data_IF_614032264413
#
_entry.id   IF_614032264413
#
_cell.length_a   1.000
_cell.length_b   1.000
_cell.length_c   1.000
_cell.angle_alpha   90.00
_cell.angle_beta   90.00
_cell.angle_gamma   90.00
#
_symmetry.space_group_name_H-M   'P 1'
#
loop_
_entity.id
_entity.type
_entity.pdbx_description
1 polymer ?
#
# COMPACT_ATOMS: atom_id res chain seq x y z
N UNK A 1 9.36 -0.47 66.95
CA UNK A 1 8.42 -1.95 68.03
C UNK A 1 7.05 -1.88 67.58
N UNK A 2 6.39 -3.11 67.29
CA UNK A 2 5.19 -3.61 67.36
C UNK A 2 3.81 -3.08 67.30
N UNK A 3 3.18 -2.93 66.40
CA UNK A 3 2.17 -4.33 66.31
C UNK A 3 1.14 -3.94 66.69
N UNK A 4 -0.26 -3.97 65.56
CA UNK A 4 -1.09 -4.34 66.23
C UNK A 4 -2.07 -5.34 64.68
N UNK A 5 -2.19 -6.59 65.24
CA UNK A 5 -3.19 -7.81 64.62
C UNK A 5 -4.05 -7.60 65.29
N UNK A 6 -5.03 -7.64 64.68
CA UNK A 6 -6.76 -8.23 65.06
C UNK A 6 -6.72 -9.19 63.39
N UNK A 7 -6.99 -10.58 63.87
CA UNK A 7 -7.34 -11.86 63.11
C UNK A 7 -8.85 -11.65 62.40
N UNK A 8 -9.47 -12.44 61.60
CA UNK A 8 -10.15 -13.59 61.19
C UNK A 8 -10.74 -13.21 59.92
N UNK A 9 -10.94 -14.53 59.05
CA UNK A 9 -10.69 -15.48 59.26
C UNK A 9 -10.86 -16.08 57.65
N UNK A 10 -10.02 -17.02 57.37
CA UNK A 10 -9.43 -17.64 55.64
C UNK A 10 -10.77 -18.79 55.45
N UNK A 11 -11.45 -18.49 54.75
CA UNK A 11 -12.40 -19.65 54.09
C UNK A 11 -11.65 -19.75 52.94
N UNK A 12 -11.01 -20.96 52.64
CA UNK A 12 -10.11 -21.64 51.57
C UNK A 12 -11.11 -22.11 49.93
N UNK A 13 -10.63 -21.25 49.06
CA UNK A 13 -10.86 -21.73 47.32
C UNK A 13 -10.04 -22.68 47.17
N UNK A 14 -9.59 -23.34 46.71
CA UNK A 14 -8.62 -24.26 46.10
C UNK A 14 -9.18 -24.34 45.08
N UNK A 15 -8.39 -23.10 43.79
CA UNK A 15 -7.85 -23.03 42.67
C UNK A 15 -6.36 -23.76 42.34
N UNK A 16 -6.83 -25.01 41.82
CA UNK A 16 -6.15 -25.70 41.32
C UNK A 16 -5.58 -25.12 39.88
N UNK A 17 -4.13 -25.32 40.19
CA UNK A 17 -3.00 -25.12 39.38
C UNK A 17 -3.20 -25.95 38.01
N UNK A 18 -3.95 -25.56 37.06
CA UNK A 18 -4.07 -25.95 35.48
C UNK A 18 -2.56 -25.77 35.28
N UNK A 19 -1.66 -26.74 35.26
CA UNK A 19 -0.99 -26.34 34.27
C UNK A 19 -1.15 -26.79 32.94
N UNK A 20 -1.12 -25.46 32.11
CA UNK A 20 -0.98 -25.70 30.59
C UNK A 20 -0.69 -26.33 30.13
N UNK A 21 -0.90 -27.93 29.51
CA UNK A 21 0.12 -28.77 28.78
C UNK A 21 0.91 -28.11 28.17
N UNK A 22 1.83 -28.48 27.76
CA UNK A 22 3.17 -28.12 26.80
C UNK A 22 2.70 -28.90 25.56
N UNK A 23 1.63 -27.82 24.49
CA UNK A 23 1.58 -28.08 23.17
C UNK A 23 2.38 -29.09 23.12
N UNK A 24 2.36 -30.56 22.58
CA UNK A 24 3.01 -31.49 22.19
C UNK A 24 3.43 -30.62 20.72
N UNK A 25 4.38 -31.21 20.14
CA UNK A 25 5.00 -30.98 18.77
C UNK A 25 4.32 -31.51 18.05
N UNK A 26 2.96 -31.00 16.64
CA UNK A 26 2.85 -31.65 16.06
C UNK A 26 3.81 -32.54 14.86
N UNK A 27 3.00 -33.56 14.53
CA UNK A 27 3.91 -34.32 13.78
C UNK A 27 3.85 -33.97 12.62
N UNK A 28 5.28 -33.78 12.44
CA UNK A 28 5.51 -33.74 10.94
C UNK A 28 4.91 -33.55 9.75
N UNK A 29 4.15 -34.85 9.65
CA UNK A 29 2.83 -35.09 8.86
C UNK A 29 1.74 -34.35 8.96
N UNK A 30 1.46 -33.87 9.75
CA UNK A 30 -0.20 -32.92 9.83
C UNK A 30 0.49 -31.55 9.86
N UNK A 31 1.78 -31.10 10.08
CA UNK A 31 2.01 -30.14 9.68
C UNK A 31 2.02 -29.58 7.92
N UNK A 32 2.38 -31.04 7.39
CA UNK A 32 2.34 -31.51 5.87
C UNK A 32 1.52 -30.78 5.11
N UNK A 33 0.32 -31.78 5.85
CA UNK A 33 -1.14 -31.13 5.07
C UNK A 33 -1.61 -29.86 5.17
N UNK A 34 -1.67 -29.34 6.05
CA UNK A 34 -1.73 -27.86 6.52
C UNK A 34 -1.12 -26.64 5.42
N UNK A 35 0.04 -27.04 5.14
CA UNK A 35 0.83 -25.97 4.29
C UNK A 35 1.38 -26.78 3.05
N UNK A 36 0.54 -27.89 2.39
CA UNK A 36 0.53 -28.59 1.39
C UNK A 36 0.80 -28.07 0.00
N UNK A 37 -0.50 -27.68 0.18
CA UNK A 37 -0.22 -26.02 -1.08
C UNK A 37 0.86 -25.77 -1.12
N UNK A 38 1.64 -24.96 -0.60
CA UNK A 38 3.01 -24.39 -0.65
C UNK A 38 4.09 -25.36 -1.19
N UNK A 39 4.13 -26.32 -0.69
CA UNK A 39 4.65 -27.62 -1.04
C UNK A 39 4.39 -28.16 -2.11
N UNK A 40 3.01 -28.13 -2.81
CA UNK A 40 2.93 -28.34 -4.47
C UNK A 40 3.42 -27.29 -5.19
N UNK A 41 3.34 -25.87 -4.79
CA UNK A 41 3.70 -24.66 -5.55
C UNK A 41 5.44 -25.07 -6.13
N UNK A 42 5.91 -25.16 -4.53
CA UNK A 42 7.47 -25.76 -5.05
C UNK A 42 7.86 -26.88 -5.62
N UNK A 43 7.62 -27.85 -5.53
CA UNK A 43 7.58 -28.78 -6.02
C UNK A 43 7.27 -28.68 -7.76
N UNK A 44 6.30 -28.23 -8.45
CA UNK A 44 6.18 -27.70 -9.63
C UNK A 44 6.80 -26.89 -10.45
N UNK A 45 7.46 -26.09 -9.73
CA UNK A 45 8.61 -24.79 -9.87
C UNK A 45 10.13 -25.69 -9.70
N UNK A 46 10.29 -26.81 -9.01
CA UNK A 46 11.46 -27.76 -9.26
C UNK A 46 11.22 -28.99 -9.59
N UNK A 47 11.40 -29.38 -10.03
CA UNK A 47 11.16 -31.13 -10.44
C UNK A 47 12.20 -31.97 -10.09
N UNK A 48 13.33 -31.21 -9.88
CA UNK A 48 14.37 -31.73 -10.81
C UNK A 48 15.74 -32.79 -9.07
N UNK A 49 15.36 -32.17 -8.40
CA UNK A 49 16.00 -32.13 -7.26
C UNK A 49 15.47 -33.95 -6.01
N UNK A 50 16.25 -34.93 -6.02
CA UNK A 50 16.07 -35.88 -5.04
C UNK A 50 15.38 -34.75 -3.97
N UNK A 51 14.08 -36.24 -3.47
CA UNK A 51 12.63 -35.22 -2.42
C UNK A 51 13.31 -34.85 -1.36
N UNK A 52 14.19 -35.65 -0.59
CA UNK A 52 14.62 -35.86 0.65
C UNK A 52 15.44 -34.39 0.56
N UNK A 53 16.53 -34.00 -0.33
CA UNK A 53 17.38 -33.23 -0.09
C UNK A 53 16.70 -31.75 -0.17
N UNK A 54 15.67 -31.30 -0.73
CA UNK A 54 14.47 -30.57 -1.08
C UNK A 54 13.60 -30.46 0.11
N UNK A 55 13.11 -30.97 1.08
CA UNK A 55 12.78 -31.29 2.45
C UNK A 55 13.67 -30.41 3.24
N UNK A 56 14.79 -30.36 3.29
CA UNK A 56 15.97 -30.07 3.99
C UNK A 56 16.11 -28.74 3.41
N UNK A 57 16.04 -28.55 2.52
CA UNK A 57 16.54 -27.18 2.18
C UNK A 57 15.68 -25.83 2.31
N UNK A 58 14.12 -26.64 2.35
CA UNK A 58 13.00 -25.64 2.62
C UNK A 58 13.14 -25.88 4.59
N UNK A 59 13.12 -26.39 5.07
CA UNK A 59 13.54 -26.58 6.29
C UNK A 59 13.97 -25.64 7.32
N UNK A 60 15.24 -25.84 6.35
CA UNK A 60 16.60 -24.37 6.48
C UNK A 60 16.07 -22.69 6.67
N UNK A 61 15.81 -23.26 5.05
CA UNK A 61 15.06 -21.55 4.83
C UNK A 61 14.05 -21.28 5.55
N UNK A 62 13.17 -22.40 5.95
CA UNK A 62 12.08 -21.83 7.37
C UNK A 62 12.52 -21.30 8.45
N UNK A 63 13.29 -21.85 9.01
CA UNK A 63 14.02 -21.98 9.75
C UNK A 63 14.70 -20.30 9.90
N UNK A 64 15.28 -20.10 9.33
CA UNK A 64 15.90 -19.02 9.21
C UNK A 64 15.21 -17.93 9.14
N UNK A 65 13.92 -17.98 8.50
CA UNK A 65 12.83 -17.10 8.44
C UNK A 65 11.97 -17.10 9.53
N UNK A 66 12.10 -18.08 10.37
CA UNK A 66 10.87 -18.14 11.52
C UNK A 66 12.58 -17.70 12.63
N UNK A 67 13.77 -17.91 12.54
CA UNK A 67 14.46 -16.98 13.44
C UNK A 67 14.75 -15.39 13.09
N UNK A 68 13.94 -14.72 12.18
CA UNK A 68 14.05 -13.32 12.34
C UNK A 68 12.14 -13.17 12.90
N UNK A 69 11.60 -14.16 12.81
CA UNK A 69 10.23 -13.67 13.68
C UNK A 69 9.14 -13.56 12.52
N UNK A 70 9.56 -14.30 11.42
CA UNK A 70 8.07 -14.69 10.54
C UNK A 70 7.59 -15.82 10.53
N UNK A 71 6.10 -16.02 11.10
CA UNK A 71 5.44 -17.28 10.82
C UNK A 71 6.18 -18.24 9.94
N UNK A 72 5.80 -19.48 10.09
CA UNK A 72 6.00 -20.82 9.55
C UNK A 72 5.20 -20.08 7.66
N UNK A 73 3.73 -20.13 8.30
CA UNK A 73 3.21 -19.82 7.02
C UNK A 73 3.72 -18.40 6.18
N UNK A 74 4.07 -17.87 6.74
CA UNK A 74 4.98 -16.74 6.11
C UNK A 74 5.98 -17.01 5.83
N UNK A 75 7.06 -17.72 5.97
CA UNK A 75 8.75 -18.28 5.99
C UNK A 75 8.19 -19.55 4.07
N UNK A 76 7.25 -20.12 4.53
CA UNK A 76 6.76 -20.70 3.25
C UNK A 76 5.60 -20.26 2.19
N UNK A 77 5.34 -18.91 2.60
CA UNK A 77 4.74 -18.33 1.51
C UNK A 77 5.94 -17.55 0.87
N UNK A 78 7.31 -17.10 1.27
CA UNK A 78 8.31 -16.12 0.86
C UNK A 78 8.78 -17.69 -0.39
N UNK A 79 8.86 -18.35 0.19
CA UNK A 79 10.07 -19.66 -0.30
C UNK A 79 8.78 -19.91 -1.65
N UNK A 80 7.97 -20.47 -2.02
CA UNK A 80 6.54 -20.61 -2.79
C UNK A 80 6.90 -19.35 -3.62
N UNK A 81 7.03 -17.97 -3.83
CA UNK A 81 7.21 -17.34 -4.01
C UNK A 81 8.45 -16.99 -4.90
N UNK A 82 9.60 -17.57 -4.63
CA UNK A 82 10.92 -17.79 -4.95
C UNK A 82 11.71 -18.88 -4.45
N UNK A 83 11.67 -20.22 -5.08
CA UNK A 83 11.75 -20.99 -4.79
C UNK A 83 13.44 -21.32 -5.06
N UNK A 84 14.20 -20.48 -5.05
CA UNK A 84 15.88 -20.47 -5.30
C UNK A 84 16.51 -20.00 -3.42
N UNK A 85 15.59 -19.60 -2.92
CA UNK A 85 15.52 -18.97 -1.43
C UNK A 85 15.67 -20.54 -0.72
N UNK A 86 15.51 -21.34 -0.96
CA UNK A 86 16.14 -22.97 -0.61
C UNK A 86 17.23 -23.21 -0.83
N UNK A 87 17.90 -22.46 -1.83
CA UNK A 87 19.20 -22.64 -2.23
C UNK A 87 20.26 -21.69 -1.90
N UNK A 88 19.61 -21.06 -0.66
CA UNK A 88 20.93 -19.84 -0.22
C UNK A 88 21.26 -20.03 1.23
N UNK A 89 22.65 -20.22 1.34
CA UNK A 89 23.21 -20.45 2.69
C UNK A 89 22.67 -19.25 3.82
N UNK A 90 22.56 -19.55 5.12
CA UNK A 90 22.16 -18.59 6.36
C UNK A 90 22.90 -17.44 6.08
N UNK A 91 24.32 -18.01 5.92
CA UNK A 91 25.28 -16.75 6.14
C UNK A 91 25.29 -15.39 5.01
N UNK A 92 24.78 -16.09 3.64
CA UNK A 92 24.48 -15.42 2.59
C UNK A 92 23.24 -14.25 2.67
N UNK A 93 22.00 -15.03 3.21
CA UNK A 93 20.61 -14.71 3.67
C UNK A 93 20.98 -13.19 4.53
N UNK A 94 21.96 -13.39 5.88
CA UNK A 94 22.53 -12.77 6.74
C UNK A 94 23.26 -11.98 6.56
N UNK A 95 24.48 -12.01 5.45
CA UNK A 95 25.36 -11.10 5.28
C UNK A 95 24.45 -9.68 4.48
N UNK A 96 23.00 -9.26 4.23
CA UNK A 96 22.37 -8.63 3.76
C UNK A 96 21.65 -7.59 4.39
N UNK A 97 21.79 -8.17 6.04
CA UNK A 97 20.66 -7.71 7.32
C UNK A 97 21.66 -6.24 7.69
N UNK A 98 22.68 -6.71 7.79
CA UNK A 98 23.16 -5.41 8.39
C UNK A 98 23.36 -4.40 7.34
N UNK A 99 23.38 -4.63 6.11
CA UNK A 99 23.70 -3.33 5.04
C UNK A 99 21.91 -2.70 5.00
N UNK A 100 21.15 -3.51 5.06
CA UNK A 100 19.49 -2.57 4.90
C UNK A 100 19.05 -1.79 6.22
N UNK A 101 19.73 -2.62 7.62
CA UNK A 101 20.04 -1.57 8.77
C UNK A 101 20.53 -0.60 8.56
N UNK A 102 21.84 -0.77 7.77
CA UNK A 102 22.58 0.34 7.64
C UNK A 102 22.23 1.66 6.68
N UNK A 103 21.29 1.21 5.79
CA UNK A 103 20.22 2.38 5.26
C UNK A 103 19.41 3.13 5.53
N UNK A 104 18.94 2.47 6.64
CA UNK A 104 18.09 2.45 8.05
C UNK A 104 16.57 2.18 7.97
N UNK A 105 16.52 0.94 7.75
CA UNK A 105 15.46 -0.03 7.45
C UNK A 105 15.28 -0.97 8.96
N UNK A 106 13.72 -0.89 9.82
CA UNK A 106 13.77 -1.59 10.63
C UNK A 106 13.75 -3.31 10.63
N UNK A 107 14.00 -4.00 11.51
CA UNK A 107 13.83 -5.09 11.46
C UNK A 107 12.44 -5.47 10.91
N UNK A 108 11.19 -5.09 11.71
CA UNK A 108 9.74 -5.15 10.71
C UNK A 108 9.85 -4.90 9.12
N UNK A 109 10.19 -3.77 8.56
CA UNK A 109 10.36 -3.60 7.34
C UNK A 109 11.15 -4.21 6.46
N UNK A 110 12.52 -4.98 6.86
CA UNK A 110 13.29 -5.98 5.88
C UNK A 110 12.29 -6.90 6.32
N UNK A 111 11.82 -7.78 7.36
CA UNK A 111 11.01 -8.97 7.18
C UNK A 111 9.94 -8.46 5.88
N UNK A 112 8.90 -7.60 6.05
CA UNK A 112 8.04 -7.26 4.89
C UNK A 112 8.68 -6.99 3.64
N UNK A 113 9.71 -6.36 3.29
CA UNK A 113 10.36 -6.41 2.34
C UNK A 113 10.77 -8.08 1.92
N UNK A 114 11.36 -8.97 2.58
CA UNK A 114 11.70 -10.51 2.10
C UNK A 114 10.41 -11.19 1.61
N UNK A 115 9.30 -10.88 2.79
CA UNK A 115 8.13 -11.29 2.30
C UNK A 115 7.64 -11.08 0.88
N UNK A 116 7.60 -9.95 0.51
CA UNK A 116 7.19 -9.29 -1.02
C UNK A 116 7.77 -9.57 -1.70
N UNK A 117 9.61 -9.97 -1.83
CA UNK A 117 10.55 -10.08 -2.48
C UNK A 117 11.49 -10.92 -1.84
N UNK A 118 11.40 -12.05 -1.84
CA UNK A 118 12.13 -12.75 -1.35
C UNK A 118 13.57 -13.25 -2.10
N UNK A 119 13.86 -12.79 -3.21
CA UNK A 119 15.05 -12.70 -3.74
C UNK A 119 16.02 -11.60 -3.54
N UNK A 120 15.60 -10.53 -2.67
CA UNK A 120 16.42 -9.55 -2.31
C UNK A 120 17.49 -9.84 -1.64
N UNK A 121 17.34 -11.52 -0.82
CA UNK A 121 18.17 -12.18 0.04
C UNK A 121 19.43 -12.60 -0.80
N UNK A 122 19.39 -13.25 -2.07
CA UNK A 122 20.40 -13.40 -3.19
C UNK A 122 20.97 -12.69 -3.97
N UNK A 123 20.43 -11.40 -4.05
CA UNK A 123 20.92 -10.35 -4.85
C UNK A 123 22.90 -9.68 -4.36
N UNK A 124 23.49 -9.87 -5.40
CA UNK A 124 24.89 -8.92 -4.25
C UNK A 124 24.94 -7.12 -3.97
N UNK A 125 25.43 -7.14 -2.87
CA UNK A 125 25.80 -5.81 -2.10
C UNK A 125 25.52 -4.71 -3.43
N UNK A 126 26.71 -4.70 -4.50
CA UNK A 126 26.90 -3.66 -5.27
C UNK A 126 25.68 -3.64 -6.04
N UNK A 127 25.00 -4.45 -6.76
CA UNK A 127 23.13 -3.87 -7.26
C UNK A 127 22.57 -3.38 -6.11
N UNK A 128 22.70 -3.54 -5.13
CA UNK A 128 21.98 -2.48 -4.21
C UNK A 128 22.82 -0.94 -4.25
N UNK A 129 24.17 -0.98 -4.53
CA UNK A 129 24.66 -0.20 -4.15
C UNK A 129 24.54 1.27 -5.59
N UNK A 130 24.67 0.07 -6.56
CA UNK A 130 24.35 0.69 -7.85
C UNK A 130 22.48 1.27 -8.45
N UNK A 131 21.83 0.56 -7.36
CA UNK A 131 20.73 0.93 -7.74
C UNK A 131 20.67 2.83 -6.90
N UNK A 132 21.37 2.20 -5.75
CA UNK A 132 21.29 3.56 -4.84
C UNK A 132 22.13 4.72 -5.78
N UNK A 133 23.16 4.55 -6.31
CA UNK A 133 23.80 5.66 -7.09
C UNK A 133 23.04 5.96 -8.08
N UNK A 134 22.31 5.28 -8.97
CA UNK A 134 21.55 5.64 -9.86
C UNK A 134 20.31 6.64 -9.14
N UNK A 135 19.55 6.03 -8.71
CA UNK A 135 18.76 6.72 -7.40
C UNK A 135 19.14 8.36 -7.71
N UNK A 136 20.35 8.67 -7.21
CA UNK A 136 21.06 9.56 -6.32
C UNK A 136 21.39 10.32 -7.89
N UNK A 137 21.79 9.56 -8.88
CA UNK A 137 22.22 10.75 -10.37
C UNK A 137 20.86 10.92 -10.56
N UNK A 138 19.67 10.76 -10.77
CA UNK A 138 17.94 11.33 -10.43
C UNK A 138 17.82 11.95 -9.91
N UNK A 139 18.31 12.89 -9.01
CA UNK A 139 18.25 13.82 -7.89
C UNK A 139 16.79 13.10 -6.38
N UNK A 140 17.13 11.65 -6.13
CA UNK A 140 16.27 11.49 -5.52
C UNK A 140 17.17 12.00 -4.39
N UNK A 141 16.50 12.05 -3.23
CA UNK A 141 17.32 12.46 -1.46
C UNK A 141 17.36 11.45 -1.12
N UNK A 142 18.87 11.14 -0.08
CA UNK A 142 19.05 10.39 0.08
C UNK A 142 18.43 9.66 1.41
N UNK A 143 17.61 10.68 2.13
CA UNK A 143 16.62 10.25 3.21
C UNK A 143 15.38 9.63 2.48
N UNK A 144 15.04 9.56 0.96
CA UNK A 144 14.16 8.35 0.64
C UNK A 144 14.75 6.94 0.36
N UNK A 145 15.86 7.01 -0.10
CA UNK A 145 16.63 5.62 -0.31
C UNK A 145 16.16 4.38 0.75
N UNK A 146 15.92 4.29 2.20
CA UNK A 146 14.99 3.29 2.76
C UNK A 146 13.57 3.21 2.11
N UNK A 147 13.24 3.92 2.21
CA UNK A 147 11.27 4.44 1.59
C UNK A 147 11.44 3.37 0.22
N UNK A 148 12.38 3.94 -0.58
CA UNK A 148 12.25 3.50 -1.77
C UNK A 148 12.77 1.64 -1.95
N UNK A 149 13.90 0.85 -1.13
CA UNK A 149 13.91 0.04 -1.10
C UNK A 149 12.69 -0.74 -0.50
N UNK A 150 11.73 -0.18 0.50
CA UNK A 150 10.16 -0.48 1.00
C UNK A 150 9.34 -0.91 -0.08
N UNK A 151 8.99 0.41 -0.75
CA UNK A 151 8.14 0.21 -1.52
C UNK A 151 8.33 -0.19 -2.96
N UNK A 152 9.54 -0.16 -3.15
CA UNK A 152 9.82 -1.21 -4.60
C UNK A 152 11.08 -1.82 -4.68
N UNK A 153 11.08 -2.80 -3.47
CA UNK A 153 12.87 -3.71 -3.39
C UNK A 153 12.74 -4.49 -4.88
N UNK A 154 12.04 -4.52 -5.72
CA UNK A 154 12.27 -5.48 -6.89
C UNK A 154 12.74 -4.61 -7.94
N UNK A 155 13.51 -3.24 -7.86
CA UNK A 155 13.88 -2.04 -8.58
C UNK A 155 15.16 -2.97 -8.64
N UNK A 156 15.66 -3.07 -7.64
CA UNK A 156 17.75 -3.79 -7.44
C UNK A 156 17.51 -4.95 -8.89
N UNK A 157 15.97 -6.12 -9.06
CA UNK A 157 16.50 -6.58 -9.70
C UNK A 157 16.60 -6.18 -11.26
N UNK A 158 15.83 -5.03 -11.61
CA UNK A 158 16.20 -4.32 -13.13
C UNK A 158 17.65 -4.01 -13.53
N UNK A 159 18.21 -4.39 -14.70
CA UNK A 159 19.24 -3.47 -15.21
C UNK A 159 19.21 -2.09 -15.79
N UNK A 160 20.24 -1.56 -15.09
CA UNK A 160 19.71 -0.45 -14.89
C UNK A 160 19.72 0.63 -16.56
N UNK A 161 21.01 -0.02 -17.33
CA UNK A 161 20.68 0.15 -18.71
C UNK A 161 19.94 -0.44 -19.54
N UNK A 162 19.69 -1.48 -19.47
CA UNK A 162 18.78 -1.73 -20.99
C UNK A 162 17.01 -2.04 -20.32
N UNK A 163 16.74 -1.49 -18.93
CA UNK A 163 15.53 -1.45 -18.34
C UNK A 163 15.58 -0.18 -17.75
N UNK A 164 15.62 0.47 -16.78
CA UNK A 164 15.58 1.36 -15.87
C UNK A 164 15.53 2.87 -16.62
N UNK A 165 16.65 3.12 -17.42
CA UNK A 165 17.43 4.27 -18.11
C UNK A 165 16.50 4.50 -19.34
N UNK A 166 15.60 3.50 -19.74
CA UNK A 166 14.79 3.73 -21.42
C UNK A 166 13.33 4.49 -20.43
N UNK A 167 13.63 3.60 -19.48
CA UNK A 167 12.14 4.48 -18.81
C UNK A 167 12.06 5.60 -18.11
N UNK A 168 13.35 5.95 -17.85
CA UNK A 168 13.33 7.28 -17.54
C UNK A 168 13.25 8.56 -18.66
N UNK A 169 14.21 7.89 -19.58
CA UNK A 169 14.41 8.65 -21.07
C UNK A 169 12.88 8.87 -21.88
N UNK A 170 11.87 8.14 -21.83
CA UNK A 170 10.66 7.75 -21.68
C UNK A 170 9.85 9.28 -21.42
N UNK A 171 10.34 8.82 -20.18
CA UNK A 171 9.96 10.07 -19.25
C UNK A 171 9.95 11.68 -19.57
N UNK A 172 11.31 11.66 -20.19
CA UNK A 172 12.00 13.17 -20.67
C UNK A 172 11.40 13.12 -22.08
N UNK A 173 11.07 12.37 -22.82
CA UNK A 173 10.32 12.35 -24.33
C UNK A 173 8.95 12.88 -24.33
N UNK A 174 8.18 12.74 -23.00
CA UNK A 174 7.33 12.87 -22.79
C UNK A 174 7.13 14.43 -22.41
N UNK A 175 8.28 14.85 -22.03
CA UNK A 175 8.62 15.97 -21.64
C UNK A 175 8.57 16.48 -20.22
N UNK A 176 9.06 15.67 -19.29
CA UNK A 176 9.26 15.67 -18.13
C UNK A 176 10.62 16.34 -17.67
N UNK A 177 10.79 17.25 -16.89
CA UNK A 177 11.57 17.66 -16.39
C UNK A 177 12.62 17.07 -15.63
N UNK A 178 13.71 16.77 -14.95
CA UNK A 178 14.48 15.92 -14.19
C UNK A 178 13.47 15.99 -13.17
N UNK A 179 13.58 17.10 -12.75
CA UNK A 179 12.86 16.94 -11.41
C UNK A 179 11.23 16.49 -11.32
N UNK A 180 10.95 16.41 -12.51
CA UNK A 180 9.17 15.90 -12.72
C UNK A 180 9.77 14.47 -12.46
N UNK A 181 10.97 14.09 -13.32
CA UNK A 181 11.29 12.41 -13.19
C UNK A 181 11.61 11.95 -11.90
N UNK A 182 12.60 12.92 -11.22
CA UNK A 182 12.96 12.63 -9.62
C UNK A 182 11.65 12.21 -9.02
N UNK A 183 10.15 12.92 -8.97
CA UNK A 183 9.62 13.46 -8.11
C UNK A 183 8.59 11.67 -8.88
N UNK A 184 8.66 11.27 -9.95
CA UNK A 184 7.41 10.20 -10.61
C UNK A 184 8.15 8.88 -9.97
N UNK A 185 9.94 9.19 -9.91
CA UNK A 185 10.79 7.77 -9.39
C UNK A 185 10.62 7.78 -7.72
N UNK A 186 10.33 9.08 -6.97
CA UNK A 186 9.90 8.76 -5.84
C UNK A 186 8.64 8.35 -5.56
N UNK A 187 7.76 8.79 -6.03
CA UNK A 187 6.35 8.46 -5.49
C UNK A 187 5.76 7.16 -5.88
N UNK A 188 6.14 6.90 -7.30
CA UNK A 188 5.67 5.75 -7.74
C UNK A 188 6.61 4.94 -8.61
N UNK A 189 7.52 4.51 -7.73
CA UNK A 189 8.78 3.69 -8.44
C UNK A 189 8.16 2.76 -9.42
N UNK A 190 7.31 1.69 -8.86
CA UNK A 190 6.25 0.36 -9.45
C UNK A 190 6.04 0.79 -10.77
N UNK A 191 5.75 2.10 -11.46
CA UNK A 191 5.55 2.69 -13.22
C UNK A 191 6.91 1.80 -13.72
N UNK A 192 7.91 2.05 -12.92
CA UNK A 192 9.19 0.88 -14.18
C UNK A 192 9.27 -0.30 -13.77
N UNK A 193 7.92 -0.74 -13.47
CA UNK A 193 7.68 -2.47 -13.73
C UNK A 193 6.94 -2.45 -14.81
N UNK A 194 6.25 -1.67 -15.95
CA UNK A 194 6.26 -1.93 -16.89
C UNK A 194 7.18 -1.76 -18.24
N UNK A 195 6.67 -2.12 -19.13
CA UNK A 195 7.79 -1.94 -20.50
C UNK A 195 7.23 -0.56 -21.26
N UNK A 196 8.70 -0.10 -21.97
CA UNK A 196 8.61 1.05 -22.18
C UNK A 196 7.57 1.44 -23.63
N UNK A 197 7.14 0.16 -24.11
CA UNK A 197 6.03 0.21 -24.82
C UNK A 197 4.82 0.69 -23.74
N UNK A 198 4.47 -0.31 -23.21
CA UNK A 198 3.44 0.18 -22.12
C UNK A 198 2.90 1.35 -21.48
N UNK A 199 4.32 1.87 -21.09
CA UNK A 199 4.35 3.52 -20.31
C UNK A 199 3.85 4.68 -21.54
N UNK A 200 4.53 4.60 -22.72
CA UNK A 200 4.23 5.06 -24.43
C UNK A 200 2.67 5.08 -24.50
N UNK A 201 2.05 3.44 -24.53
CA UNK A 201 0.72 3.40 -24.92
C UNK A 201 0.02 4.47 -23.83
N UNK A 202 0.09 4.34 -22.33
CA UNK A 202 -0.57 4.74 -21.60
C UNK A 202 -0.38 6.36 -21.34
N UNK A 203 0.64 7.13 -21.54
CA UNK A 203 1.02 8.49 -22.05
C UNK A 203 -0.06 8.49 -23.51
N UNK A 204 -0.04 7.88 -24.20
CA UNK A 204 -0.96 8.86 -25.42
C UNK A 204 -2.44 8.18 -25.25
N UNK A 205 -2.58 7.03 -24.54
CA UNK A 205 -4.13 7.06 -24.34
C UNK A 205 -4.76 8.42 -23.75
N UNK A 206 -4.10 8.87 -22.76
CA UNK A 206 -4.63 10.47 -21.79
C UNK A 206 -4.70 11.69 -23.02
N UNK A 207 -3.59 11.44 -24.24
CA UNK A 207 -3.57 12.51 -25.25
C UNK A 207 -5.12 12.31 -26.00
N UNK A 208 -5.13 10.40 -26.75
CA UNK A 208 -6.61 10.44 -26.97
C UNK A 208 -7.67 10.38 -26.51
N UNK A 209 -7.81 10.62 -24.95
CA UNK A 209 -8.99 11.17 -23.65
C UNK A 209 -8.72 12.55 -24.03
N UNK A 210 -8.42 13.40 -24.18
CA UNK A 210 -8.35 14.96 -24.85
C UNK A 210 -7.24 15.78 -23.70
N UNK A 211 -6.47 14.95 -23.20
CA UNK A 211 -5.40 16.08 -22.40
C UNK A 211 -4.24 16.65 -23.57
N UNK A 212 -4.35 17.54 -23.27
CA UNK A 212 -2.65 18.11 -24.22
C UNK A 212 -1.63 17.98 -23.92
N UNK A 213 -1.00 17.57 -25.04
CA UNK A 213 0.28 16.63 -24.64
C UNK A 213 1.41 17.83 -23.83
N UNK A 214 1.41 18.92 -24.17
CA UNK A 214 1.91 19.48 -22.67
C UNK A 214 1.80 19.59 -21.32
N UNK A 215 0.41 19.05 -20.90
CA UNK A 215 0.02 18.46 -19.73
C UNK A 215 0.31 17.32 -18.92
N UNK A 216 0.56 16.51 -20.16
CA UNK A 216 1.17 15.36 -19.21
C UNK A 216 2.10 14.99 -18.79
N UNK A 217 3.29 16.29 -18.60
CA UNK A 217 4.64 16.00 -17.41
C UNK A 217 3.57 16.59 -16.39
N UNK A 218 3.01 17.28 -16.23
CA UNK A 218 2.51 17.65 -14.91
C UNK A 218 1.94 16.58 -14.39
N UNK A 219 0.96 15.67 -15.07
CA UNK A 219 0.10 14.75 -14.84
C UNK A 219 0.83 13.68 -14.45
N UNK A 220 1.57 12.45 -15.45
CA UNK A 220 2.82 12.17 -15.12
C UNK A 220 3.72 11.68 -13.48
N UNK A 221 4.02 13.00 -13.07
CA UNK A 221 4.94 13.56 -12.90
C UNK A 221 3.85 13.81 -11.32
N UNK A 222 2.82 14.25 -11.13
CA UNK A 222 2.08 14.20 -9.76
C UNK A 222 0.47 12.83 -9.36
N UNK A 223 0.62 12.22 -10.77
CA UNK A 223 -0.04 10.98 -10.43
C UNK A 223 0.92 10.09 -11.01
N UNK A 224 1.68 10.00 -11.36
CA UNK A 224 2.09 8.84 -12.32
C UNK A 224 2.07 7.35 -12.23
N UNK A 225 1.20 7.12 -10.52
CA UNK A 225 0.10 5.44 -10.76
C UNK A 225 -0.66 5.67 -11.49
N UNK A 226 -1.37 6.53 -12.31
CA UNK A 226 -2.36 6.50 -13.28
C UNK A 226 -2.23 5.79 -14.91
N UNK A 227 -0.63 5.90 -14.93
CA UNK A 227 0.11 5.31 -16.08
C UNK A 227 -0.51 3.44 -15.74
N UNK A 228 -0.72 3.26 -14.53
CA UNK A 228 -0.52 1.74 -14.48
C UNK A 228 -1.65 1.42 -14.55
N UNK A 229 -2.84 1.83 -14.46
CA UNK A 229 -4.45 1.81 -14.98
C UNK A 229 -4.68 0.92 -15.92
N UNK A 230 -5.77 0.08 -15.75
CA UNK A 230 -6.28 -0.36 -17.62
C UNK A 230 -6.68 0.74 -18.44
N UNK A 231 -6.88 0.88 -19.46
CA UNK A 231 -7.27 1.94 -20.12
C UNK A 231 -8.82 2.09 -19.97
N UNK A 232 -9.86 0.98 -20.24
CA UNK A 232 -11.21 1.33 -20.01
C UNK A 232 -11.28 1.73 -18.61
N UNK A 233 -10.52 1.68 -17.57
CA UNK A 233 -10.27 2.18 -16.66
C UNK A 233 -10.53 3.67 -16.11
N UNK A 234 -9.53 4.18 -16.68
CA UNK A 234 -9.63 5.58 -16.99
C UNK A 234 -10.75 6.22 -17.76
N UNK A 235 -11.13 5.66 -19.07
CA UNK A 235 -12.11 6.00 -19.52
C UNK A 235 -13.64 5.88 -18.87
N UNK A 236 -13.80 4.80 -18.13
CA UNK A 236 -15.13 4.80 -16.95
C UNK A 236 -15.47 5.90 -16.11
N UNK A 237 -13.88 6.03 -15.71
CA UNK A 237 -13.98 7.19 -14.90
C UNK A 237 -14.27 8.67 -15.37
N UNK A 238 -13.65 8.89 -16.84
CA UNK A 238 -14.16 10.06 -17.96
C UNK A 238 -15.46 10.10 -17.93
N UNK A 239 -15.89 9.23 -18.07
CA UNK A 239 -17.51 8.74 -18.84
C UNK A 239 -17.99 9.21 -17.31
N UNK A 240 -17.93 8.65 -16.28
CA UNK A 240 -19.23 8.48 -15.05
C UNK A 240 -18.23 10.18 -14.44
N UNK A 241 -17.87 10.79 -15.12
CA UNK A 241 -17.82 12.33 -14.81
C UNK A 241 -18.35 12.70 -15.62
N UNK A 242 -18.46 12.76 -16.84
CA UNK A 242 -19.72 13.32 -17.97
C UNK A 242 -20.82 13.05 -17.68
N UNK A 243 -21.35 12.08 -17.06
CA UNK A 243 -22.86 11.54 -16.61
C UNK A 243 -23.12 12.57 -15.44
N UNK A 244 -22.05 12.83 -14.57
CA UNK A 244 -22.54 13.20 -13.07
C UNK A 244 -22.75 15.16 -13.37
N UNK A 245 -21.54 15.30 -14.20
CA UNK A 245 -20.98 16.75 -14.75
C UNK A 245 -21.24 17.38 -15.60
N UNK A 246 -21.48 16.42 -16.71
CA UNK A 246 -21.98 16.73 -18.09
C UNK A 246 -20.90 16.72 -19.15
N UNK A 247 -21.13 17.15 -20.67
CA UNK A 247 -20.19 16.70 -21.46
C UNK A 247 -18.71 17.52 -21.16
N UNK A 248 -17.70 16.61 -21.47
CA UNK A 248 -16.53 16.96 -20.97
C UNK A 248 -15.62 17.35 -19.95
N UNK A 249 -16.62 16.84 -18.71
CA UNK A 249 -16.40 16.90 -17.23
C UNK A 249 -15.08 16.27 -16.57
N UNK A 250 -15.16 14.66 -17.66
CA UNK A 250 -13.98 14.01 -17.60
C UNK A 250 -12.73 14.70 -17.80
N UNK A 251 -12.50 15.21 -18.82
CA UNK A 251 -11.36 15.93 -19.34
C UNK A 251 -11.07 17.01 -18.52
N UNK A 252 -12.24 18.07 -18.05
CA UNK A 252 -11.10 19.12 -17.34
C UNK A 252 -11.13 18.55 -15.47
N UNK A 253 -11.49 17.81 -15.36
CA UNK A 253 -11.25 16.81 -14.14
C UNK A 253 -9.66 15.88 -14.17
N UNK A 254 -9.24 15.47 -15.33
CA UNK A 254 -8.22 15.12 -15.13
C UNK A 254 -6.88 16.12 -15.43
N UNK A 255 -7.17 17.31 -16.01
CA UNK A 255 -6.53 18.55 -16.36
C UNK A 255 -6.20 19.15 -14.86
N UNK A 256 -7.44 19.41 -14.11
CA UNK A 256 -7.55 20.36 -12.66
C UNK A 256 -6.97 19.31 -11.76
N UNK A 257 -7.52 17.63 -11.44
CA UNK A 257 -6.83 17.38 -10.69
C UNK A 257 -7.00 15.62 -10.78
N UNK A 258 -6.06 15.40 -11.42
CA UNK A 258 -5.61 14.34 -12.18
C UNK A 258 -5.84 12.72 -11.21
N UNK A 259 -5.50 13.02 -9.89
CA UNK A 259 -5.43 12.30 -9.16
C UNK A 259 -7.24 11.62 -8.47
N UNK A 260 -8.58 11.88 -9.29
CA UNK A 260 -9.83 11.96 -9.33
C UNK A 260 -10.04 10.09 -10.03
N UNK A 261 -8.70 9.77 -10.97
CA UNK A 261 -9.00 8.24 -11.87
C UNK A 261 -8.73 7.23 -10.50
N UNK A 262 -8.00 7.22 -9.60
CA UNK A 262 -7.65 6.51 -8.44
C UNK A 262 -8.39 6.38 -7.57
N UNK A 263 -9.82 7.23 -7.64
CA UNK A 263 -11.20 7.06 -6.58
C UNK A 263 -12.54 6.20 -7.49
N UNK A 264 -12.66 4.90 -6.30
CA UNK A 264 -13.65 4.34 -6.71
C UNK A 264 -14.86 4.61 -7.14
N UNK A 265 -15.29 4.42 -8.73
CA UNK A 265 -16.27 5.35 -9.10
C UNK A 265 -18.07 5.13 -8.80
N UNK A 266 -18.14 4.10 -7.86
CA UNK A 266 -19.22 4.11 -7.23
C UNK A 266 -19.35 4.89 -5.71
N UNK A 267 -18.47 4.65 -5.52
CA UNK A 267 -18.37 5.70 -4.37
C UNK A 267 -18.34 6.94 -4.55
N UNK A 268 -17.49 7.77 -5.87
CA UNK A 268 -17.97 8.49 -6.25
C UNK A 268 -19.41 9.10 -6.40
N UNK A 269 -20.06 8.32 -7.58
CA UNK A 269 -21.33 8.57 -7.31
C UNK A 269 -22.25 8.61 -6.12
N UNK A 270 -22.01 8.06 -5.41
CA UNK A 270 -22.92 7.33 -4.19
C UNK A 270 -22.54 9.32 -3.79
N UNK A 271 -21.45 9.95 -3.30
CA UNK A 271 -20.85 10.87 -3.07
C UNK A 271 -21.31 12.35 -3.83
N UNK A 272 -21.64 12.04 -4.83
CA UNK A 272 -22.03 13.22 -6.02
C UNK A 272 -23.51 13.57 -5.60
N UNK A 273 -24.18 11.79 -5.45
CA UNK A 273 -25.93 11.74 -5.17
C UNK A 273 -25.94 12.36 -3.75
N UNK A 274 -25.52 12.07 -2.41
CA UNK A 274 -25.38 12.63 -1.05
C UNK A 274 -25.56 13.70 -1.61
N UNK A 275 -24.38 14.77 -1.86
CA UNK A 275 -24.07 16.05 -2.17
C UNK A 275 -25.43 17.08 -2.93
N UNK A 276 -26.34 16.38 -3.77
CA UNK A 276 -27.48 16.39 -4.27
C UNK A 276 -28.21 16.96 -3.22
N UNK A 277 -28.21 15.39 -2.39
CA UNK A 277 -29.44 15.45 -2.19
C UNK A 277 -29.64 15.85 -0.90
N UNK A 278 -28.16 16.51 -0.06
CA UNK A 278 -28.63 17.81 0.97
C UNK A 278 -28.15 19.48 0.09
N UNK A 279 -28.92 19.71 -1.13
CA UNK A 279 -28.83 21.06 -1.72
C UNK A 279 -27.59 21.57 -2.38
N UNK A 280 -26.55 20.68 -2.23
CA UNK A 280 -25.52 21.19 -3.36
C UNK A 280 -26.00 20.93 -5.04
N UNK A 281 -25.50 22.08 -6.09
CA UNK A 281 -25.74 22.02 -7.71
C UNK A 281 -24.56 21.61 -7.77
N UNK A 282 -24.74 20.94 -9.30
CA UNK A 282 -24.21 20.37 -10.07
C UNK A 282 -23.11 20.81 -10.08
N UNK A 283 -23.12 22.52 -10.66
CA UNK A 283 -21.96 23.20 -11.11
C UNK A 283 -20.98 23.38 -10.22
N UNK A 284 -21.30 23.98 -8.92
CA UNK A 284 -20.96 24.25 -7.75
C UNK A 284 -20.13 22.63 -7.22
N UNK A 285 -20.31 21.85 -7.07
CA UNK A 285 -19.78 20.76 -7.39
C UNK A 285 -18.45 20.58 -8.45
N UNK A 286 -18.74 20.83 -9.42
CA UNK A 286 -17.94 20.42 -10.60
C UNK A 286 -16.72 21.66 -10.40
N UNK A 287 -16.98 22.64 -9.51
CA UNK A 287 -16.07 23.38 -9.50
C UNK A 287 -14.46 23.07 -8.30
N UNK A 288 -14.86 22.04 -7.48
CA UNK A 288 -14.36 21.14 -6.58
C UNK A 288 -14.32 19.67 -6.67
N UNK A 289 -14.48 19.31 -7.50
CA UNK A 289 -14.44 17.69 -7.82
C UNK A 289 -13.46 16.64 -6.87
N UNK A 290 -12.71 17.50 -5.93
CA UNK A 290 -12.14 16.65 -4.28
C UNK A 290 -13.40 16.09 -3.61
N UNK A 291 -14.41 16.84 -3.07
CA UNK A 291 -15.68 16.63 -2.69
C UNK A 291 -16.12 15.34 -2.91
N UNK A 292 -16.50 15.18 -4.03
CA UNK A 292 -17.00 13.60 -4.76
C UNK A 292 -15.64 12.36 -4.51
N UNK A 293 -14.77 12.98 -3.75
CA UNK A 293 -13.52 11.56 -3.55
C UNK A 293 -13.77 11.23 -2.06
N UNK A 294 -14.66 11.92 -1.35
CA UNK A 294 -14.67 11.78 -0.19
C UNK A 294 -15.88 10.68 0.14
N UNK A 295 -15.22 9.87 1.34
CA UNK A 295 -16.33 8.85 1.46
C UNK A 295 -17.57 9.18 2.32
N UNK A 296 -19.06 8.81 1.81
CA UNK A 296 -19.97 9.24 2.10
C UNK A 296 -20.52 8.68 3.58
N UNK A 297 -20.21 7.40 3.71
CA UNK A 297 -20.46 6.63 4.91
C UNK A 297 -19.15 7.15 6.30
N UNK A 298 -17.67 6.91 6.02
CA UNK A 298 -16.68 7.29 6.72
C UNK A 298 -16.39 8.55 6.72
N UNK A 299 -17.17 9.34 5.93
CA UNK A 299 -16.61 11.13 6.54
C UNK A 299 -18.01 12.02 5.90
N UNK A 300 -18.83 12.02 4.96
CA UNK A 300 -19.27 13.04 4.29
C UNK A 300 -20.41 13.37 5.43
N UNK A 301 -21.75 11.87 5.74
CA UNK A 301 -22.85 11.52 6.19
C UNK A 301 -22.87 11.75 8.06
N UNK A 302 -21.53 11.38 8.57
CA UNK A 302 -21.58 11.44 10.24
C UNK A 302 -21.16 13.32 10.57
N UNK A 303 -20.50 13.56 9.75
CA UNK A 303 -20.09 15.34 9.79
C UNK A 303 -21.52 15.96 9.11
N UNK A 304 -22.06 15.50 8.14
CA UNK A 304 -23.72 16.42 7.99
C UNK A 304 -24.36 16.26 9.07
N UNK A 305 -24.49 15.27 9.32
CA UNK A 305 -25.46 14.63 10.49
C UNK A 305 -24.78 15.74 12.10
N UNK A 306 -24.00 15.40 12.50
CA UNK A 306 -23.66 16.08 13.39
C UNK A 306 -23.50 18.05 13.68
N UNK A 307 -23.16 18.35 12.46
CA UNK A 307 -22.95 19.89 12.11
C UNK A 307 -24.55 20.08 12.21
N UNK A 308 -25.74 19.67 11.85
CA UNK A 308 -27.14 19.98 11.41
C UNK A 308 -27.20 19.97 12.79
N UNK A 309 -26.74 19.46 14.02
CA UNK A 309 -27.35 19.18 15.54
C UNK A 309 -26.19 20.64 16.62
N UNK A 310 -25.68 21.12 15.73
CA UNK A 310 -24.56 22.47 15.79
C UNK A 310 -25.54 23.75 15.26
N UNK A 311 -26.29 23.60 14.40
CA UNK A 311 -26.86 24.76 13.35
C UNK A 311 -26.22 25.40 12.51
N UNK A 312 -25.22 24.46 12.17
CA UNK A 312 -24.13 25.27 10.96
C UNK A 312 -25.19 24.40 9.34
N UNK A 313 -25.15 25.53 9.01
CA UNK A 313 -25.91 25.33 7.24
C UNK A 313 -24.34 24.45 6.64
N UNK A 314 -24.64 23.35 6.03
CA UNK A 314 -23.67 22.23 5.38
C UNK A 314 -23.32 23.01 4.04
N UNK A 315 -24.31 23.56 3.55
CA UNK A 315 -24.38 23.78 2.04
C UNK A 315 -23.57 24.92 1.92
N UNK A 316 -23.52 26.19 2.69
CA UNK A 316 -22.90 27.58 2.70
C UNK A 316 -21.29 27.55 3.03
N UNK A 317 -21.56 26.52 4.17
CA UNK A 317 -20.41 26.09 4.94
C UNK A 317 -19.54 24.99 4.17
N UNK A 318 -18.50 25.03 3.43
CA UNK A 318 -17.84 23.94 2.87
C UNK A 318 -16.70 23.28 3.46
N UNK A 319 -16.03 23.89 4.54
CA UNK A 319 -15.09 24.03 5.39
C UNK A 319 -15.14 22.57 5.55
N UNK A 320 -16.06 21.93 6.25
CA UNK A 320 -16.05 20.45 6.81
C UNK A 320 -15.52 19.85 5.92
N UNK A 321 -15.96 19.54 4.49
CA UNK A 321 -15.62 18.31 3.44
C UNK A 321 -14.36 18.38 3.17
N UNK A 322 -13.53 19.02 3.14
CA UNK A 322 -12.28 18.90 2.94
C UNK A 322 -11.19 19.11 4.06
N UNK A 323 -11.65 19.02 5.22
CA UNK A 323 -11.55 19.43 6.92
C UNK A 323 -10.29 18.27 7.18
N UNK A 324 -9.39 17.88 7.74
CA UNK A 324 -8.56 16.94 7.99
C UNK A 324 -9.42 16.02 9.56
N UNK A 325 -9.37 14.91 9.87
CA UNK A 325 -10.54 14.41 10.76
C UNK A 325 -9.83 15.05 12.37
N UNK A 326 -8.58 15.16 12.37
CA UNK A 326 -7.76 15.84 13.86
C UNK A 326 -8.27 17.34 13.65
N UNK A 327 -7.98 17.91 12.89
CA UNK A 327 -9.00 19.35 12.78
C UNK A 327 -10.15 19.60 13.25
N UNK A 328 -10.94 18.62 12.39
CA UNK A 328 -12.71 18.67 12.86
C UNK A 328 -13.10 18.63 14.21
N UNK A 329 -11.89 17.14 14.77
CA UNK A 329 -12.10 16.88 15.84
C UNK A 329 -12.10 17.81 17.22
N UNK A 330 -10.89 18.55 16.83
CA UNK A 330 -10.31 19.55 17.11
C UNK A 330 -10.79 20.98 17.28
N UNK A 331 -11.85 21.10 15.98
CA UNK A 331 -12.72 22.20 16.03
C UNK A 331 -14.16 22.15 16.36
N UNK A 332 -14.33 20.72 16.79
CA UNK A 332 -15.87 20.14 17.18
C UNK A 332 -15.38 18.91 18.41
N UNK A 333 -14.84 19.16 19.63
CA UNK A 333 -14.75 18.03 20.48
C UNK A 333 -15.65 17.04 20.63
N UNK A 334 -16.84 17.21 20.92
CA UNK A 334 -17.88 16.27 21.06
C UNK A 334 -18.31 15.37 19.84
N UNK A 335 -17.50 15.56 18.70
CA UNK A 335 -18.06 15.29 17.44
C UNK A 335 -17.58 13.11 17.84
N UNK A 336 -16.50 13.33 18.45
CA UNK A 336 -15.90 11.72 18.45
C UNK A 336 -17.10 11.25 19.20
N UNK A 337 -17.44 11.84 20.37
CA UNK A 337 -18.42 10.77 21.34
C UNK A 337 -20.08 10.42 20.02
N UNK A 338 -20.57 11.49 19.32
CA UNK A 338 -21.29 11.38 18.24
C UNK A 338 -20.95 10.31 17.49
N UNK A 339 -19.71 9.95 17.02
CA UNK A 339 -19.46 9.54 15.47
C UNK A 339 -19.82 7.81 16.60
N UNK A 340 -19.25 7.57 17.63
CA UNK A 340 -19.18 6.40 18.31
C UNK A 340 -20.72 5.96 18.62
N UNK A 341 -21.34 6.45 18.63
CA UNK A 341 -23.00 6.21 19.03
C UNK A 341 -23.48 5.98 17.77
N UNK A 342 -23.52 6.87 16.93
CA UNK A 342 -23.54 6.50 15.50
C UNK A 342 -23.19 5.32 14.73
N UNK A 343 -22.22 5.10 15.17
CA UNK A 343 -21.57 4.06 14.44
C UNK A 343 -22.29 2.62 15.11
N UNK A 344 -22.44 2.20 16.68
CA UNK A 344 -23.05 1.51 17.27
C UNK A 344 -24.06 1.11 16.77
N UNK A 345 -25.39 2.17 16.46
CA UNK A 345 -26.94 2.08 15.84
C UNK A 345 -26.98 1.28 14.29
N UNK A 346 -25.37 1.57 13.69
CA UNK A 346 -25.60 0.93 12.13
C UNK A 346 -25.32 -0.29 12.73
N UNK A 347 -24.38 -0.58 13.36
CA UNK A 347 -24.42 -1.90 13.47
C UNK A 347 -25.39 -2.80 14.47
N UNK A 348 -26.46 -2.67 15.04
CA UNK A 348 -27.84 -3.03 15.53
C UNK A 348 -28.89 -3.61 14.54
N UNK A 349 -28.84 -2.67 13.03
CA UNK A 349 -29.78 -2.63 11.94
C UNK A 349 -29.26 -3.39 10.84
#
# INVERSE_FOLDING_TARGET
MFVSLWRRTSLAVSRGFSTAALKQPVSVATSINHHRVYYDRIARKFPTKKKLSVIQSIDRATQYLEGRGLSRTQALRAISQHVMLMNYSEELMESKIPWFEGIGLSHDKINAIIMRHPNILGISIDKYEALIKWYLSHGVAQDKIAYLFNIFPQGVSYNIQDNLDPKVELLKEIGCSDQQVTRALTRSPQIFTLSVERLRGKADYLVELGVPRERLPHIVSSVPECLALTLSRLKETVDALDEMFGAGAGLRALLYNCRIVMSNINAMRESFDFFISIGFTKERLEKNTRFIMRSVNRCLRPRVEFLKTKSVDVVSDITWILMPEALFVQKYPDYTAFEMELNTDFKKK
#
